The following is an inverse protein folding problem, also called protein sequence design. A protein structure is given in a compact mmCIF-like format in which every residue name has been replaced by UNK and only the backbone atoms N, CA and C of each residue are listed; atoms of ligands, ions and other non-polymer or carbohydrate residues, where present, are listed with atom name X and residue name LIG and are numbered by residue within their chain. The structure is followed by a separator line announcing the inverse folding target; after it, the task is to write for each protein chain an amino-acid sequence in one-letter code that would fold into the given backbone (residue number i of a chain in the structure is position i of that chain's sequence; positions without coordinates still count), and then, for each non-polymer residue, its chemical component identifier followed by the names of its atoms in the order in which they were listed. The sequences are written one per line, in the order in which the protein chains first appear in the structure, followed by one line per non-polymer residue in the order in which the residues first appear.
data_IF_790101352861
#
_entry.id   IF_790101352861
#
_cell.length_a   1.000
_cell.length_b   1.000
_cell.length_c   1.000
_cell.angle_alpha   90.00
_cell.angle_beta   90.00
_cell.angle_gamma   90.00
#
_symmetry.space_group_name_H-M   'P 1'
#
loop_
_entity.id
_entity.type
_entity.pdbx_description
1 polymer ?
#
# COMPACT_ATOMS: atom_id res chain seq x y z
N UNK A 1 -12.53 34.62 -15.33
CA UNK A 1 -12.15 33.31 -14.57
C UNK A 1 -13.01 32.16 -14.88
N UNK A 2 -13.26 32.37 -15.91
CA UNK A 2 -14.44 31.17 -16.57
C UNK A 2 -13.69 30.03 -16.97
N UNK A 3 -12.73 29.57 -16.82
CA UNK A 3 -12.33 28.83 -17.62
C UNK A 3 -12.16 26.97 -17.17
N UNK A 4 -12.22 27.01 -15.55
CA UNK A 4 -12.61 26.24 -14.74
C UNK A 4 -13.97 24.92 -14.99
N UNK A 5 -14.30 25.75 -14.93
CA UNK A 5 -16.15 24.98 -14.90
C UNK A 5 -16.75 23.96 -16.38
N UNK A 6 -15.65 24.95 -17.42
CA UNK A 6 -15.61 24.22 -19.01
C UNK A 6 -14.89 23.17 -19.02
N UNK A 7 -13.96 23.27 -18.54
CA UNK A 7 -13.33 21.68 -18.11
C UNK A 7 -13.81 20.81 -17.80
N UNK A 8 -14.34 20.11 -16.62
CA UNK A 8 -14.72 19.29 -16.18
C UNK A 8 -15.55 18.14 -17.38
N UNK A 9 -16.68 19.06 -18.05
CA UNK A 9 -17.54 18.74 -19.43
C UNK A 9 -16.27 18.37 -20.74
N UNK A 10 -15.60 18.82 -20.52
CA UNK A 10 -14.64 18.73 -21.70
C UNK A 10 -13.42 17.52 -21.14
N UNK A 11 -13.45 17.30 -20.05
CA UNK A 11 -12.52 16.05 -19.96
C UNK A 11 -12.76 15.06 -19.94
N UNK A 12 -14.24 14.80 -19.09
CA UNK A 12 -15.24 13.90 -19.80
C UNK A 12 -15.10 12.87 -20.74
N UNK A 13 -15.19 14.22 -21.76
CA UNK A 13 -15.52 13.88 -22.99
C UNK A 13 -14.54 13.14 -24.14
N UNK A 14 -13.07 13.89 -23.11
CA UNK A 14 -11.94 13.44 -23.98
C UNK A 14 -11.63 11.93 -23.52
N UNK A 15 -11.95 11.82 -22.13
CA UNK A 15 -12.05 10.34 -21.59
C UNK A 15 -12.89 9.21 -22.40
N UNK A 16 -13.92 9.62 -22.87
CA UNK A 16 -14.95 8.81 -23.51
C UNK A 16 -14.38 8.54 -25.11
N UNK A 17 -13.66 9.15 -25.60
CA UNK A 17 -13.36 9.65 -26.97
C UNK A 17 -12.51 8.28 -26.90
N UNK A 18 -11.36 8.62 -25.63
CA UNK A 18 -10.61 7.67 -25.68
C UNK A 18 -10.62 6.30 -25.35
N UNK A 19 -11.64 6.27 -24.40
CA UNK A 19 -11.53 4.67 -24.09
C UNK A 19 -12.88 4.33 -25.16
N UNK A 20 -13.58 5.15 -26.35
CA UNK A 20 -14.16 4.24 -27.31
C UNK A 20 -13.36 3.96 -28.25
N UNK A 21 -12.14 4.69 -28.85
CA UNK A 21 -11.15 4.26 -29.19
C UNK A 21 -10.14 3.65 -29.11
N UNK A 22 -10.47 2.75 -27.60
CA UNK A 22 -9.60 1.56 -27.44
C UNK A 22 -10.52 0.19 -28.08
N UNK A 23 -11.90 0.82 -28.50
CA UNK A 23 -12.63 -0.73 -29.50
C UNK A 23 -12.29 -0.22 -30.84
N UNK A 24 -11.70 0.65 -31.06
CA UNK A 24 -11.00 0.95 -32.48
C UNK A 24 -10.05 0.12 -33.38
N UNK A 25 -10.37 -0.71 -33.79
CA UNK A 25 -10.11 -2.03 -34.62
C UNK A 25 -8.29 -1.11 -35.53
N UNK A 26 -8.62 -0.13 -35.80
CA UNK A 26 -7.45 1.06 -36.50
C UNK A 26 -6.47 1.39 -35.36
N UNK A 27 -6.46 0.84 -34.00
CA UNK A 27 -5.61 1.49 -32.89
C UNK A 27 -4.55 0.68 -32.85
N UNK A 28 -3.46 0.75 -32.91
CA UNK A 28 -2.19 0.28 -32.51
C UNK A 28 -2.14 -0.91 -31.34
N UNK A 29 -2.31 -1.73 -31.51
CA UNK A 29 -2.21 -2.93 -30.44
C UNK A 29 -1.29 -2.24 -28.87
N UNK A 30 0.23 -1.78 -29.35
CA UNK A 30 0.61 -1.89 -28.45
C UNK A 30 -0.15 -0.68 -27.48
N UNK A 31 -0.99 0.48 -27.78
CA UNK A 31 -1.95 1.51 -27.42
C UNK A 31 -2.72 0.99 -26.42
N UNK A 32 -3.57 -0.07 -27.21
CA UNK A 32 -4.31 -1.37 -26.35
C UNK A 32 -4.14 -2.13 -25.50
N UNK A 33 -2.92 -2.80 -25.33
CA UNK A 33 -2.17 -3.17 -24.34
C UNK A 33 -1.38 -2.16 -23.21
N UNK A 34 -0.91 -1.15 -23.42
CA UNK A 34 -0.94 0.00 -22.14
C UNK A 34 -2.22 0.66 -21.90
N UNK A 35 -2.70 0.90 -22.08
CA UNK A 35 -4.47 1.32 -21.81
C UNK A 35 -4.79 0.08 -20.42
N UNK A 36 -4.82 -0.86 -21.57
CA UNK A 36 -5.20 -2.01 -20.11
C UNK A 36 -4.06 -2.21 -19.49
N UNK A 37 -3.10 -2.27 -19.48
CA UNK A 37 -2.26 -2.69 -18.23
C UNK A 37 -2.21 -1.72 -17.08
N UNK A 38 -2.67 -0.77 -17.58
CA UNK A 38 -2.64 0.89 -16.79
C UNK A 38 -3.92 0.76 -16.11
N UNK A 39 -5.24 0.03 -16.31
CA UNK A 39 -6.75 -0.04 -15.90
C UNK A 39 -5.98 -1.29 -15.39
N UNK A 40 -5.52 -2.19 -15.46
CA UNK A 40 -4.94 -3.20 -14.63
C UNK A 40 -4.68 -2.87 -13.46
N UNK A 41 -3.02 -2.16 -13.49
CA UNK A 41 -2.44 -2.38 -12.62
C UNK A 41 -3.22 -1.05 -11.13
N UNK A 42 -4.31 -0.39 -11.79
CA UNK A 42 -4.93 1.09 -10.94
C UNK A 42 -6.23 0.04 -10.24
N UNK A 43 -6.43 -1.29 -10.72
CA UNK A 43 -7.33 -2.54 -10.32
C UNK A 43 -6.33 -3.55 -9.42
N UNK A 44 -5.26 -3.44 -9.86
CA UNK A 44 -4.32 -4.57 -9.27
C UNK A 44 -4.52 -4.63 -7.76
N UNK A 45 -4.65 -6.22 -7.53
CA UNK A 45 -4.66 -6.12 -5.89
C UNK A 45 -3.25 -6.25 -5.11
N UNK A 46 -2.58 -5.87 -5.78
CA UNK A 46 -0.50 -5.50 -5.06
C UNK A 46 -1.05 -4.55 -4.03
N UNK A 47 -2.14 -3.31 -4.09
CA UNK A 47 -2.05 -2.65 -3.10
C UNK A 47 -3.34 -3.86 -1.87
N UNK A 48 -4.13 -4.47 -2.59
CA UNK A 48 -5.08 -5.20 -1.55
C UNK A 48 -3.73 -6.25 -0.62
N UNK A 49 -2.74 -6.64 -1.08
CA UNK A 49 -2.05 -7.49 -0.87
C UNK A 49 -1.40 -6.67 0.86
N UNK A 50 -0.43 -5.49 0.45
CA UNK A 50 -1.08 -4.38 1.38
C UNK A 50 -1.29 -4.34 3.05
N UNK A 51 -2.56 -4.11 2.24
CA UNK A 51 -3.72 -3.95 3.21
C UNK A 51 -4.45 -5.37 3.67
N UNK A 52 -4.55 -6.69 3.66
CA UNK A 52 -4.57 -7.86 3.78
C UNK A 52 -3.70 -8.28 4.89
N UNK A 53 -2.81 -7.72 5.36
CA UNK A 53 -1.58 -8.07 6.53
C UNK A 53 -1.28 -7.30 7.40
N UNK A 54 -2.55 -6.98 8.29
CA UNK A 54 -2.14 -6.62 9.27
C UNK A 54 -1.63 -7.11 10.73
N UNK A 55 -1.25 -8.52 10.15
CA UNK A 55 -1.21 -9.17 11.34
C UNK A 55 0.93 -9.34 11.30
N UNK A 56 1.21 -8.99 10.59
CA UNK A 56 2.87 -8.88 10.64
C UNK A 56 3.20 -7.57 11.30
N UNK A 57 2.37 -6.61 11.08
CA UNK A 57 2.63 -4.97 12.28
C UNK A 57 2.48 -5.40 12.91
N UNK A 58 1.29 -6.54 13.84
CA UNK A 58 1.17 -6.73 15.39
C UNK A 58 2.64 -7.70 15.74
N UNK A 59 2.32 -8.53 15.07
CA UNK A 59 3.89 -9.43 15.30
C UNK A 59 5.30 -8.90 15.69
N UNK A 60 5.37 -7.19 15.16
CA UNK A 60 6.90 -6.05 15.43
C UNK A 60 6.24 -6.31 17.03
N UNK A 61 5.32 -5.23 16.78
CA UNK A 61 5.21 -5.00 18.06
C UNK A 61 4.94 -6.03 19.59
N UNK A 62 4.56 -7.21 19.61
CA UNK A 62 5.00 -8.40 19.86
C UNK A 62 6.12 -8.44 20.55
N UNK A 63 7.03 -8.63 19.41
CA UNK A 63 8.33 -8.70 19.97
C UNK A 63 9.05 -8.20 20.51
N UNK A 64 8.67 -6.45 20.56
CA UNK A 64 9.43 -5.51 21.38
C UNK A 64 8.95 -5.41 22.54
N UNK A 65 7.73 -6.21 22.92
CA UNK A 65 7.06 -6.14 24.49
C UNK A 65 8.28 -7.12 25.22
N UNK A 66 7.89 -8.55 24.21
CA UNK A 66 8.67 -9.50 24.95
C UNK A 66 10.18 -9.43 25.39
N UNK A 67 10.89 -8.91 24.11
CA UNK A 67 12.13 -8.27 24.72
C UNK A 67 12.29 -7.32 25.97
N UNK A 68 11.73 -6.52 25.82
CA UNK A 68 11.02 -5.32 26.85
C UNK A 68 11.36 -6.18 28.55
N UNK A 69 10.21 -6.95 28.50
CA UNK A 69 10.23 -8.16 29.77
C UNK A 69 11.59 -9.29 30.10
N UNK A 70 12.28 -9.72 28.64
CA UNK A 70 13.49 -10.62 29.34
C UNK A 70 14.35 -9.86 29.75
N UNK A 71 14.21 -8.59 29.41
CA UNK A 71 16.22 -7.54 29.82
C UNK A 71 15.26 -7.14 31.26
N UNK A 72 14.36 -6.55 31.95
CA UNK A 72 13.88 -6.40 32.63
C UNK A 72 14.12 -7.48 33.65
N UNK A 73 13.20 -9.10 33.64
CA UNK A 73 13.55 -10.36 34.23
C UNK A 73 15.67 -10.17 34.15
N UNK A 74 15.68 -9.67 33.33
CA UNK A 74 17.50 -10.25 33.47
C UNK A 74 17.87 -9.21 34.27
N UNK A 75 17.55 -8.37 34.57
CA UNK A 75 17.94 -7.01 35.67
C UNK A 75 17.61 -7.43 36.95
N UNK A 76 16.50 -7.85 37.17
CA UNK A 76 15.68 -8.33 38.58
C UNK A 76 16.82 -9.37 38.69
N UNK A 77 17.12 -11.07 38.00
CA UNK A 77 17.87 -11.82 38.24
C UNK A 77 19.53 -11.18 38.95
N UNK A 78 19.89 -10.21 38.15
CA UNK A 78 21.12 -9.56 38.21
C UNK A 78 21.37 -9.38 39.45
N UNK A 79 20.20 -8.33 39.77
CA UNK A 79 20.07 -7.53 41.16
C UNK A 79 20.02 -8.36 42.42
N UNK A 80 19.69 -9.49 42.46
CA UNK A 80 19.07 -10.86 43.28
C UNK A 80 20.26 -11.53 43.78
N UNK A 81 21.24 -11.72 42.55
CA UNK A 81 22.44 -12.61 42.81
C UNK A 81 23.70 -11.40 43.35
N UNK A 82 23.62 -10.19 42.43
CA UNK A 82 24.41 -9.48 43.35
C UNK A 82 24.23 -9.34 45.08
N UNK A 83 22.97 -8.99 45.58
CA UNK A 83 23.23 -8.92 47.24
C UNK A 83 23.60 -10.27 48.28
N UNK A 84 23.10 -11.62 47.18
CA UNK A 84 23.31 -12.81 47.73
C UNK A 84 24.90 -12.86 48.05
N UNK A 85 25.90 -12.59 47.38
CA UNK A 85 27.18 -12.13 47.41
C UNK A 85 27.98 -10.71 48.38
N UNK A 86 27.05 -10.22 49.29
CA UNK A 86 27.48 -9.31 49.65
C UNK A 86 26.91 -9.44 50.83
#
# INVERSE_FOLDING_TARGET
MKNFMSLIPRIFFFLYKIFMSLFDPRMPTKVKLFFILSILYVVFPFDIIRDIIPILGQLDDLLVILIAILVYKFQEFKKKHQEKFR
#
